data_IF_329524168341
#
_entry.id   IF_329524168341
#
_cell.length_a   1.000
_cell.length_b   1.000
_cell.length_c   1.000
_cell.angle_alpha   90.00
_cell.angle_beta   90.00
_cell.angle_gamma   90.00
#
_symmetry.space_group_name_H-M   'P 1'
#
loop_
_entity.id
_entity.type
_entity.pdbx_description
1 polymer ?
#
# COMPACT_ATOMS: atom_id res chain seq x y z
N UNK A 1 2.05 -9.17 -0.24
CA UNK A 1 2.62 -7.87 -1.00
C UNK A 1 1.22 -7.42 -2.33
N UNK A 2 1.15 -6.26 -2.41
CA UNK A 2 0.31 -5.74 -3.69
C UNK A 2 1.63 -4.85 -4.33
N UNK A 3 1.81 -4.90 -5.75
CA UNK A 3 2.48 -4.47 -6.37
C UNK A 3 1.31 -3.12 -7.10
N UNK A 4 1.42 -1.92 -7.08
CA UNK A 4 0.38 -0.81 -7.85
C UNK A 4 1.47 -0.08 -8.76
N UNK A 5 1.29 0.23 -9.73
CA UNK A 5 1.87 1.13 -10.90
C UNK A 5 1.10 2.37 -10.88
N UNK A 6 1.70 3.25 -10.71
CA UNK A 6 1.18 4.56 -10.64
C UNK A 6 2.10 5.16 -11.79
N UNK A 7 1.73 6.34 -12.64
CA UNK A 7 2.53 6.67 -13.85
C UNK A 7 3.72 5.58 -14.73
N UNK A 8 4.65 5.96 -14.09
CA UNK A 8 5.75 5.11 -14.21
C UNK A 8 6.78 4.49 -12.86
N UNK A 9 6.24 4.48 -12.20
CA UNK A 9 6.79 4.07 -10.73
C UNK A 9 5.89 2.53 -10.28
N UNK A 10 6.34 1.80 -9.88
CA UNK A 10 6.01 0.76 -9.19
C UNK A 10 6.44 1.07 -7.59
N UNK A 11 5.26 0.96 -6.59
CA UNK A 11 4.93 0.82 -5.20
C UNK A 11 4.69 -0.98 -4.86
N UNK A 12 5.51 -1.63 -4.06
CA UNK A 12 5.13 -2.98 -3.26
C UNK A 12 4.65 -2.46 -1.89
N UNK A 13 3.02 -2.45 -1.37
CA UNK A 13 2.33 -2.49 -0.64
C UNK A 13 2.18 -3.30 0.01
N UNK A 14 2.36 -3.69 1.54
CA UNK A 14 1.30 -4.53 1.88
C UNK A 14 0.03 -4.49 2.19
N UNK A 15 -0.55 -5.21 1.77
CA UNK A 15 -2.25 -5.80 1.63
C UNK A 15 -3.40 -5.10 2.66
N UNK A 16 -2.03 -5.41 4.00
CA UNK A 16 -3.28 -4.80 5.28
C UNK A 16 -3.14 -3.30 5.03
N UNK A 17 -2.17 -2.81 4.78
CA UNK A 17 -1.89 -1.41 4.96
C UNK A 17 -3.26 -0.47 3.70
N UNK A 18 -3.98 -1.19 2.92
CA UNK A 18 -4.81 -0.91 1.80
C UNK A 18 -5.80 -1.43 2.66
N UNK A 19 -5.42 -2.45 3.37
CA UNK A 19 -7.26 -2.39 4.08
C UNK A 19 -7.99 -1.44 4.68
N UNK A 20 -6.84 -0.66 5.18
CA UNK A 20 -7.53 0.39 6.14
C UNK A 20 -8.17 1.74 6.02
N UNK A 21 -8.01 1.64 4.51
CA UNK A 21 -8.65 2.79 3.59
C UNK A 21 -9.72 1.79 3.14
N UNK A 22 -11.20 2.29 3.31
CA UNK A 22 -12.26 1.67 3.05
C UNK A 22 -12.70 1.90 1.18
N UNK A 23 -12.40 2.30 0.93
CA UNK A 23 -11.90 2.93 -1.13
C UNK A 23 -10.68 1.35 -1.31
N UNK A 24 -9.93 1.29 -0.83
CA UNK A 24 -8.98 0.01 -1.25
C UNK A 24 -9.42 -0.82 -0.71
N UNK A 25 -10.07 -0.87 0.18
CA UNK A 25 -10.83 -2.52 0.60
C UNK A 25 -11.76 -2.90 -0.35
N UNK A 26 -12.75 -2.06 -0.59
CA UNK A 26 -13.50 -2.06 -1.94
C UNK A 26 -13.15 -2.80 -2.85
N UNK A 27 -12.07 -2.45 -3.72
CA UNK A 27 -11.23 -3.33 -4.59
C UNK A 27 -11.23 -4.66 -4.46
N UNK A 28 -10.40 -5.41 -3.20
CA UNK A 28 -10.17 -6.61 -3.14
C UNK A 28 -11.71 -7.34 -2.48
N UNK A 29 -13.04 -6.53 -2.27
CA UNK A 29 -14.72 -7.22 -2.39
C UNK A 29 -14.89 -7.86 -3.99
N UNK A 30 -14.63 -7.09 -4.84
CA UNK A 30 -14.93 -7.42 -5.98
C UNK A 30 -14.87 -8.41 -6.76
N UNK A 31 -16.03 -9.07 -6.88
CA UNK A 31 -16.05 -10.48 -7.59
C UNK A 31 -15.42 -10.38 -9.06
N UNK A 32 -14.23 -11.20 -9.02
CA UNK A 32 -13.08 -11.46 -10.20
C UNK A 32 -12.37 -10.09 -10.52
N UNK A 33 -12.51 -9.16 -9.31
CA UNK A 33 -11.25 -8.51 -8.84
C UNK A 33 -10.02 -9.00 -8.58
N UNK A 34 -8.61 -7.71 -8.02
CA UNK A 34 -7.55 -8.41 -7.77
C UNK A 34 -7.39 -9.66 -6.40
N UNK A 35 -8.23 -9.79 -5.38
CA UNK A 35 -8.82 -11.45 -4.89
C UNK A 35 -8.89 -12.49 -5.33
N UNK A 36 -9.62 -12.09 -6.70
CA UNK A 36 -10.01 -13.53 -7.84
C UNK A 36 -9.28 -13.76 -8.78
N UNK A 37 -8.36 -13.96 -9.03
CA UNK A 37 -7.93 -15.45 -10.34
C UNK A 37 -6.78 -14.86 -11.50
N UNK A 38 -7.36 -13.35 -11.02
CA UNK A 38 -6.42 -12.12 -12.56
C UNK A 38 -5.09 -12.31 -12.05
N UNK A 39 -4.51 -12.37 -10.94
CA UNK A 39 -2.87 -11.89 -10.55
C UNK A 39 -2.57 -10.78 -10.57
N UNK A 40 -3.60 -10.23 -10.67
CA UNK A 40 -3.59 -8.47 -10.53
C UNK A 40 -2.62 -8.17 -9.23
N UNK A 41 -1.76 -7.33 -9.66
CA UNK A 41 -1.21 -6.93 -8.38
C UNK A 41 0.01 -7.85 -7.37
N UNK A 42 -0.10 -8.94 -8.01
CA UNK A 42 0.62 -9.89 -7.53
C UNK A 42 2.28 -9.77 -7.90
N UNK A 43 2.77 -9.63 -8.73
CA UNK A 43 3.89 -9.04 -9.56
C UNK A 43 4.18 -7.72 -9.93
N UNK A 44 5.43 -7.42 -10.86
CA UNK A 44 5.81 -6.11 -10.97
C UNK A 44 4.93 -5.97 -12.63
N UNK A 45 4.76 -7.51 -12.82
CA UNK A 45 4.76 -7.79 -15.05
C UNK A 45 3.06 -7.57 -14.50
N UNK A 46 2.36 -7.80 -13.62
CA UNK A 46 1.09 -7.52 -13.34
C UNK A 46 0.48 -6.62 -12.14
N UNK A 47 0.53 -5.59 -12.42
CA UNK A 47 0.37 -4.41 -11.09
C UNK A 47 -1.08 -4.22 -11.09
N UNK A 48 -1.42 -3.92 -10.33
CA UNK A 48 -2.58 -2.53 -10.13
C UNK A 48 -2.32 -1.74 -10.68
N UNK A 49 -3.17 -0.84 -12.15
CA UNK A 49 -2.78 0.06 -13.02
C UNK A 49 -3.84 1.11 -12.67
N UNK A 50 -2.90 2.13 -11.36
CA UNK A 50 -4.12 3.35 -11.21
C UNK A 50 -3.17 4.90 -11.92
N UNK A 51 -4.25 5.47 -12.98
CA UNK A 51 -4.34 6.21 -14.21
C UNK A 51 -4.67 7.65 -13.10
N UNK A 52 -4.71 8.91 -13.49
CA UNK A 52 -5.27 10.20 -13.59
C UNK A 52 -4.71 10.69 -11.89
N UNK A 53 -3.72 9.92 -11.18
CA UNK A 53 -3.28 10.51 -10.15
C UNK A 53 -1.44 10.34 -10.27
N UNK A 54 -0.60 11.43 -9.94
CA UNK A 54 1.00 11.72 -9.65
C UNK A 54 1.38 10.73 -8.65
N UNK A 55 2.32 10.14 -9.23
CA UNK A 55 3.19 9.27 -8.31
C UNK A 55 3.39 9.85 -6.74
N UNK A 56 4.06 11.22 -6.86
CA UNK A 56 3.82 11.56 -5.74
C UNK A 56 2.79 12.38 -4.61
N UNK A 57 1.69 11.95 -5.70
CA UNK A 57 0.78 12.54 -4.41
C UNK A 57 0.18 10.91 -3.70
N UNK A 58 0.67 10.02 -4.64
CA UNK A 58 0.53 8.53 -3.94
C UNK A 58 1.20 8.01 -2.63
N UNK A 59 2.82 8.53 -2.95
CA UNK A 59 3.45 8.73 -2.50
C UNK A 59 3.45 9.49 -0.42
N UNK A 60 2.66 10.79 -1.02
CA UNK A 60 2.34 11.22 0.22
C UNK A 60 1.00 10.05 0.91
N UNK A 61 0.40 9.94 0.15
CA UNK A 61 -0.86 9.19 0.97
C UNK A 61 -0.19 7.56 1.70
N UNK A 62 0.66 7.11 0.83
CA UNK A 62 1.24 6.11 1.38
C UNK A 62 2.31 6.74 3.06
N UNK A 63 2.79 7.52 2.91
CA UNK A 63 3.60 7.93 3.93
C UNK A 63 2.31 8.24 5.13
N UNK A 64 1.49 8.74 4.91
CA UNK A 64 0.46 9.03 5.77
C UNK A 64 -0.75 7.78 6.71
N UNK A 65 -0.46 7.06 5.30
CA UNK A 65 -1.06 5.43 5.77
C UNK A 65 -0.20 5.20 7.09
N UNK A 66 0.84 4.87 6.51
CA UNK A 66 2.25 3.86 7.14
C UNK A 66 2.40 5.23 8.51
N UNK A 67 2.52 6.14 8.79
CA UNK A 67 2.58 7.07 9.88
C UNK A 67 1.53 6.99 11.03
N UNK A 68 0.26 6.93 10.97
CA UNK A 68 -0.71 6.13 11.43
C UNK A 68 -1.02 5.22 12.03
N UNK A 69 -0.08 3.50 11.55
CA UNK A 69 0.34 2.67 12.39
C UNK A 69 1.45 2.80 12.98
N UNK A 70 2.26 3.59 13.34
CA UNK A 70 3.45 3.96 14.04
C UNK A 70 2.51 4.86 15.25
N UNK A 71 2.16 5.59 14.95
CA UNK A 71 1.24 6.38 16.12
C UNK A 71 0.56 5.85 17.58
N UNK A 72 0.16 4.68 16.71
CA UNK A 72 -0.65 3.84 17.81
C UNK A 72 0.28 2.73 18.22
N UNK A 73 1.40 2.22 17.78
CA UNK A 73 2.34 1.10 18.71
C UNK A 73 3.55 1.71 18.77
N UNK A 74 3.82 3.15 19.09
CA UNK A 74 4.82 4.19 19.48
C UNK A 74 4.44 4.46 21.14
N UNK A 75 3.05 4.37 21.47
CA UNK A 75 2.85 4.84 23.05
C UNK A 75 2.87 3.44 23.96
N UNK A 76 3.95 2.19 23.38
CA UNK A 76 4.29 0.98 24.25
C UNK A 76 5.85 1.02 24.37
N UNK A 77 6.31 1.20 23.52
CA UNK A 77 7.42 0.85 23.43
C UNK A 77 8.64 2.01 23.69
N UNK A 78 8.87 2.31 25.26
CA UNK A 78 10.07 3.20 25.54
C UNK A 78 11.73 3.09 24.24
N UNK A 79 11.79 4.52 23.95
CA UNK A 79 12.72 4.65 23.45
C UNK A 79 14.39 3.72 23.87
N UNK A 80 14.96 2.90 22.79
CA UNK A 80 16.06 2.60 22.88
C UNK A 80 16.85 1.81 21.44
N UNK A 81 17.07 3.10 20.63
CA UNK A 81 18.40 2.97 19.80
C UNK A 81 18.07 1.59 18.80
N UNK A 82 18.27 2.69 17.32
CA UNK A 82 19.09 2.43 16.65
C UNK A 82 18.63 1.29 15.10
N UNK A 83 18.86 1.79 13.75
CA UNK A 83 19.06 1.21 12.22
C UNK A 83 17.17 0.74 11.55
N UNK A 84 17.44 1.48 10.86
CA UNK A 84 16.36 1.87 9.87
C UNK A 84 17.36 1.51 8.32
N UNK A 85 17.06 0.23 8.48
CA UNK A 85 17.69 -0.68 6.40
C UNK A 85 16.75 0.00 5.23
N UNK A 86 17.10 0.94 4.43
CA UNK A 86 16.25 0.98 3.28
C UNK A 86 15.94 -0.20 2.53
#
# INVERSE_FOLDING_TARGET
>A
MVVIKVEKTLFKIHKHMLLQSETFSDMFKLPGGVASNSGEGSTPENPIQLSGIRASDFEALMRVLYAKKVSVLTLGFRLTHREIQL
#
